data_IF_445159882626
#
_entry.id   IF_445159882626
#
_cell.length_a   1.000
_cell.length_b   1.000
_cell.length_c   1.000
_cell.angle_alpha   90.00
_cell.angle_beta   90.00
_cell.angle_gamma   90.00
#
_symmetry.space_group_name_H-M   'P 1'
#
loop_
_entity.id
_entity.type
_entity.pdbx_description
1 polymer ?
#
# COMPACT_ATOMS: atom_id res chain seq x y z
N UNK A 1 23.30 11.66 -13.55
CA UNK A 1 23.25 10.38 -12.73
C UNK A 1 22.11 10.07 -12.04
N UNK A 2 21.65 8.30 -12.34
CA UNK A 2 20.75 7.80 -11.81
C UNK A 2 21.26 7.32 -10.14
N UNK A 3 20.93 7.62 -9.12
CA UNK A 3 21.26 7.08 -8.17
C UNK A 3 20.47 5.55 -7.57
N UNK A 4 21.67 4.74 -7.42
CA UNK A 4 21.02 3.25 -6.57
C UNK A 4 19.77 3.91 -5.85
N UNK A 5 19.68 4.91 -5.30
CA UNK A 5 17.91 4.90 -4.83
C UNK A 5 17.06 5.05 -5.65
N UNK A 6 17.29 5.94 -6.97
CA UNK A 6 16.11 6.10 -7.47
C UNK A 6 15.53 4.89 -8.36
N UNK A 7 16.39 3.93 -8.36
CA UNK A 7 16.32 2.75 -9.37
C UNK A 7 15.50 1.67 -7.98
N UNK A 8 15.65 1.20 -7.22
CA UNK A 8 14.94 0.85 -5.95
C UNK A 8 13.56 1.57 -6.03
N UNK A 9 13.33 2.82 -5.85
CA UNK A 9 12.27 3.51 -5.78
C UNK A 9 11.09 3.15 -6.80
N UNK A 10 11.65 2.97 -8.32
CA UNK A 10 11.45 2.65 -9.38
C UNK A 10 10.67 1.26 -9.30
N UNK A 11 11.29 -0.10 -8.75
CA UNK A 11 10.75 -0.89 -8.39
C UNK A 11 9.95 -0.96 -8.08
N UNK A 12 9.95 -0.44 -6.98
CA UNK A 12 8.97 -0.51 -5.69
C UNK A 12 7.59 -0.05 -6.04
N UNK A 13 7.81 1.13 -6.67
CA UNK A 13 6.26 1.33 -7.65
C UNK A 13 5.81 0.56 -8.62
N UNK A 14 6.36 -0.28 -9.31
CA UNK A 14 6.50 -1.03 -10.29
C UNK A 14 5.60 -2.50 -9.68
N UNK A 15 6.71 -2.97 -8.75
CA UNK A 15 6.16 -4.51 -7.87
C UNK A 15 4.75 -3.81 -7.10
N UNK A 16 4.42 -2.64 -6.25
CA UNK A 16 3.51 -2.23 -5.58
C UNK A 16 2.32 -1.87 -6.76
N UNK A 17 2.26 -1.67 -8.11
CA UNK A 17 1.16 -1.53 -8.64
C UNK A 17 0.92 -2.94 -9.43
N UNK A 18 1.51 -3.93 -9.64
CA UNK A 18 1.96 -4.92 -10.20
C UNK A 18 0.78 -5.77 -8.84
N UNK A 19 1.49 -5.71 -7.90
CA UNK A 19 0.28 -6.35 -6.39
C UNK A 19 -0.96 -5.32 -7.06
N UNK A 20 -1.21 -4.53 -6.91
CA UNK A 20 -2.78 -3.94 -7.09
C UNK A 20 -3.48 -4.21 -8.50
N UNK A 21 -2.69 -4.57 -9.83
CA UNK A 21 -3.30 -5.21 -10.92
C UNK A 21 -3.87 -6.65 -10.31
N UNK A 22 -3.29 -7.13 -9.85
CA UNK A 22 -3.59 -8.53 -9.48
C UNK A 22 -5.19 -8.44 -8.61
N UNK A 23 -5.53 -8.00 -8.16
CA UNK A 23 -6.62 -7.77 -6.81
C UNK A 23 -7.22 -6.95 -7.43
N UNK A 24 -6.96 -5.79 -8.02
CA UNK A 24 -8.23 -4.82 -8.75
C UNK A 24 -9.34 -5.21 -9.41
N UNK A 25 -9.44 -6.42 -10.07
CA UNK A 25 -10.88 -6.94 -10.05
C UNK A 25 -11.95 -7.91 -8.71
N UNK A 26 -10.97 -7.83 -8.00
CA UNK A 26 -11.85 -8.58 -6.72
C UNK A 26 -12.14 -7.18 -5.65
N UNK A 27 -11.73 -6.14 -5.56
CA UNK A 27 -11.61 -5.47 -4.95
C UNK A 27 -12.43 -3.95 -4.94
N UNK A 28 -13.38 -3.07 -4.23
CA UNK A 28 -14.33 -2.13 -4.68
C UNK A 28 -14.25 -1.15 -5.56
N UNK A 29 -14.65 -0.21 -6.00
CA UNK A 29 -14.12 0.71 -6.73
C UNK A 29 -13.51 1.79 -5.93
N UNK A 30 -14.23 1.63 -4.42
CA UNK A 30 -13.69 2.86 -3.68
C UNK A 30 -12.54 2.58 -2.90
N UNK A 31 -12.38 1.34 -2.82
CA UNK A 31 -10.81 0.89 -2.17
C UNK A 31 -9.56 0.88 -2.94
N UNK A 32 -10.44 0.33 -4.54
CA UNK A 32 -9.46 1.15 -5.36
C UNK A 32 -8.92 2.32 -5.99
N UNK A 33 -10.03 3.56 -5.55
CA UNK A 33 -9.62 4.47 -5.87
C UNK A 33 -8.94 5.14 -4.58
N UNK A 34 -8.55 4.92 -3.11
CA UNK A 34 -7.81 5.15 -2.37
C UNK A 34 -7.02 4.94 -2.27
N UNK A 35 -6.22 3.52 -3.01
CA UNK A 35 -5.30 2.85 -3.29
C UNK A 35 -4.51 3.70 -4.33
N UNK A 36 -5.27 4.09 -5.24
CA UNK A 36 -4.38 4.93 -6.49
C UNK A 36 -3.99 6.36 -6.04
N UNK A 37 -5.27 6.83 -5.47
CA UNK A 37 -4.87 7.94 -4.68
C UNK A 37 -3.67 8.51 -3.65
N UNK A 38 -3.20 6.97 -2.85
CA UNK A 38 -1.97 6.81 -2.29
C UNK A 38 -0.83 6.83 -2.82
N UNK A 39 -0.81 5.59 -4.19
CA UNK A 39 0.06 5.45 -5.23
C UNK A 39 0.60 6.92 -5.85
N UNK A 40 -0.12 7.44 -6.31
CA UNK A 40 0.34 8.96 -6.87
C UNK A 40 1.01 9.70 -5.92
N UNK A 41 -0.15 10.25 -4.31
CA UNK A 41 0.85 10.95 -3.54
C UNK A 41 1.76 10.30 -3.13
N UNK A 42 2.23 9.01 -2.80
CA UNK A 42 3.29 8.52 -2.54
C UNK A 42 4.54 8.94 -3.61
N UNK A 43 4.60 8.46 -4.65
CA UNK A 43 5.14 9.38 -5.57
C UNK A 43 5.86 10.72 -5.56
N UNK A 44 4.69 11.47 -5.41
CA UNK A 44 4.73 13.16 -5.04
C UNK A 44 5.41 13.40 -4.18
N UNK A 45 5.52 12.59 -2.80
CA UNK A 45 6.36 12.49 -1.65
C UNK A 45 7.70 12.22 -1.55
N UNK A 46 7.73 11.48 -2.32
CA UNK A 46 9.45 10.66 -2.72
C UNK A 46 10.20 11.71 -3.26
N UNK A 47 9.41 12.65 -4.40
CA UNK A 47 10.03 13.17 -5.61
C UNK A 47 10.50 14.34 -4.47
N UNK A 48 9.61 14.68 -4.29
CA UNK A 48 9.51 16.29 -3.13
C UNK A 48 10.55 15.95 -1.65
N UNK A 49 10.93 14.92 -1.52
CA UNK A 49 11.68 14.36 -0.33
C UNK A 49 11.31 14.83 0.63
N UNK A 50 10.01 15.14 0.55
CA UNK A 50 8.72 16.00 1.74
C UNK A 50 8.01 14.81 2.12
N UNK A 51 8.29 14.49 3.44
CA UNK A 51 7.01 13.43 4.24
C UNK A 51 6.35 14.29 5.05
N UNK A 52 5.33 15.03 4.89
CA UNK A 52 4.56 15.75 5.51
C UNK A 52 3.81 15.22 6.60
N UNK A 53 3.79 13.82 6.67
CA UNK A 53 2.87 12.71 7.32
C UNK A 53 3.21 12.43 8.19
N UNK A 54 3.03 12.82 9.69
CA UNK A 54 3.52 11.80 10.65
C UNK A 54 2.79 10.67 11.03
N UNK A 55 4.28 9.45 10.62
CA UNK A 55 4.30 8.25 10.55
C UNK A 55 3.16 7.01 11.78
N UNK A 56 2.56 8.40 12.81
CA UNK A 56 1.92 7.88 13.46
C UNK A 56 0.77 8.03 13.24
N UNK A 57 0.09 8.76 12.24
CA UNK A 57 -1.65 8.94 11.75
C UNK A 57 -1.48 8.33 11.00
N UNK A 58 -0.55 8.03 10.06
CA UNK A 58 -0.63 6.72 9.07
C UNK A 58 -0.97 5.42 9.69
N UNK A 59 -0.13 4.95 10.63
CA UNK A 59 -0.21 3.85 11.11
C UNK A 59 -1.57 3.74 11.59
N UNK A 60 -2.10 4.72 12.78
CA UNK A 60 -3.26 4.67 13.10
C UNK A 60 -4.43 4.56 12.08
N UNK A 61 -4.37 5.04 10.90
CA UNK A 61 -5.34 4.64 9.96
C UNK A 61 -4.97 3.45 9.58
N UNK A 62 -3.96 2.88 9.23
CA UNK A 62 -3.88 1.03 8.72
C UNK A 62 -4.39 0.55 10.18
N UNK A 63 -4.22 1.02 11.41
CA UNK A 63 -4.94 -0.14 12.48
C UNK A 63 -6.63 0.26 12.51
N UNK A 64 -7.01 1.40 12.30
CA UNK A 64 -8.27 1.06 12.46
C UNK A 64 -9.09 0.92 11.21
N UNK A 65 -8.43 0.76 10.00
CA UNK A 65 -9.15 0.11 8.78
C UNK A 65 -9.14 -1.27 9.10
N UNK A 66 -7.90 -1.41 9.85
CA UNK A 66 -7.54 -3.48 9.80
C UNK A 66 -8.83 -3.68 10.93
N UNK A 67 -8.90 -2.64 12.31
CA UNK A 67 -10.13 -3.46 12.91
C UNK A 67 -11.57 -3.40 12.25
N UNK A 68 -12.09 -2.25 11.40
CA UNK A 68 -13.20 -2.04 10.59
C UNK A 68 -13.18 -3.48 9.61
N UNK A 69 -12.15 -3.83 8.85
CA UNK A 69 -12.55 -4.93 7.93
C UNK A 69 -12.42 -6.24 8.72
N UNK A 70 -11.98 -6.51 9.85
CA UNK A 70 -11.99 -7.42 10.54
C UNK A 70 -13.35 -7.83 10.95
N UNK A 71 -14.14 -6.60 11.60
CA UNK A 71 -15.08 -6.46 11.35
C UNK A 71 -16.39 -7.09 10.32
N UNK A 72 -16.51 -7.12 9.55
CA UNK A 72 -17.18 -7.22 8.44
C UNK A 72 -16.39 -9.10 7.95
N UNK A 73 -15.98 -9.72 8.40
CA UNK A 73 -15.02 -11.57 8.31
C UNK A 73 -16.30 -11.72 8.77
N UNK A 74 -16.67 -12.72 7.41
CA UNK A 74 -17.43 -13.82 7.28
C UNK A 74 -17.24 -15.02 7.14
N UNK A 75 -17.74 -16.27 7.63
CA UNK A 75 -17.06 -17.10 7.44
C UNK A 75 -17.29 -17.66 5.92
N UNK A 76 -18.42 -17.07 5.24
CA UNK A 76 -18.73 -17.10 3.30
C UNK A 76 -17.42 -16.34 2.92
N UNK A 77 -16.53 -15.34 3.51
CA UNK A 77 -15.90 -13.97 2.39
C UNK A 77 -14.71 -13.72 3.75
N UNK A 78 -13.86 -14.34 3.86
CA UNK A 78 -12.59 -13.94 4.82
C UNK A 78 -11.34 -13.29 3.52
N UNK A 79 -11.76 -13.30 2.34
CA UNK A 79 -10.77 -13.08 1.25
C UNK A 79 -10.59 -11.85 1.26
N UNK A 80 -11.87 -11.02 0.45
CA UNK A 80 -12.17 -9.85 0.56
C UNK A 80 -11.87 -8.93 1.76
N UNK A 81 -11.59 -9.11 2.87
CA UNK A 81 -11.48 -8.32 3.75
C UNK A 81 -9.80 -8.21 3.64
N UNK A 82 -9.42 -9.15 3.85
CA UNK A 82 -7.85 -9.49 3.64
C UNK A 82 -7.64 -8.52 2.75
N UNK A 83 -7.76 -8.63 1.95
CA UNK A 83 -7.37 -8.07 0.26
C UNK A 83 -7.18 -6.40 0.52
N UNK A 84 -8.50 -6.27 0.82
CA UNK A 84 -8.28 -4.34 1.07
C UNK A 84 -7.90 -4.28 2.18
N UNK A 85 -7.19 -5.09 3.27
CA UNK A 85 -6.47 -4.31 4.09
C UNK A 85 -5.21 -4.70 3.93
N UNK A 86 -4.68 -5.79 3.19
CA UNK A 86 -3.44 -5.51 2.57
C UNK A 86 -3.86 -4.28 1.31
N UNK A 87 -4.05 -4.21 0.54
CA UNK A 87 -3.85 -3.04 -0.61
C UNK A 87 -4.03 -1.60 0.13
N UNK A 88 -4.92 -1.29 1.77
CA UNK A 88 -4.72 0.27 2.39
C UNK A 88 -3.34 0.18 2.60
N UNK A 89 -3.18 -0.77 3.63
CA UNK A 89 -1.77 -1.48 4.38
C UNK A 89 -0.13 -0.50 3.11
N UNK A 90 -0.48 -1.58 1.89
CA UNK A 90 0.40 -1.12 1.04
C UNK A 90 0.61 0.48 0.81
N UNK A 91 -0.54 0.89 0.11
CA UNK A 91 -1.27 2.49 -0.12
C UNK A 91 -0.26 2.92 1.33
N UNK A 92 -0.75 2.86 2.49
CA UNK A 92 0.02 3.95 3.30
C UNK A 92 1.84 3.34 3.51
N UNK A 93 2.02 2.36 3.07
CA UNK A 93 3.39 2.19 3.13
C UNK A 93 3.72 2.89 2.29
N UNK A 94 3.64 3.15 0.69
CA UNK A 94 3.95 4.21 0.30
C UNK A 94 3.98 5.33 0.22
N UNK A 95 3.02 5.99 1.19
CA UNK A 95 3.01 7.14 1.68
C UNK A 95 4.47 7.57 2.77
N UNK A 96 4.79 6.77 3.39
CA UNK A 96 6.19 6.46 4.39
C UNK A 96 6.94 7.21 3.82
N UNK A 97 7.66 7.85 4.84
CA UNK A 97 9.39 7.83 4.49
C UNK A 97 10.20 6.40 4.55
N UNK A 98 10.56 5.54 3.27
CA UNK A 98 11.13 4.57 3.29
C UNK A 98 12.29 4.43 3.71
N UNK A 99 12.26 3.55 4.42
CA UNK A 99 13.93 2.72 5.03
C UNK A 99 13.77 1.18 4.97
N UNK A 100 14.49 0.70 4.44
CA UNK A 100 14.86 -0.55 4.37
C UNK A 100 14.44 -1.23 4.49
N UNK A 101 13.33 -1.47 5.43
CA UNK A 101 12.43 -2.32 6.73
C UNK A 101 11.36 -2.29 5.46
N UNK A 102 10.60 -1.06 5.09
CA UNK A 102 9.44 -0.67 4.28
C UNK A 102 9.60 -1.03 3.13
N UNK A 103 10.55 -0.85 2.02
CA UNK A 103 10.56 -1.53 1.12
C UNK A 103 10.21 -3.15 1.18
N UNK A 104 10.74 -3.86 2.13
CA UNK A 104 10.56 -5.29 2.10
C UNK A 104 9.32 -5.51 2.41
N UNK A 105 8.45 -4.34 3.48
CA UNK A 105 7.43 -4.77 3.84
C UNK A 105 6.55 -4.29 2.54
N UNK A 106 6.59 -3.43 1.30
CA UNK A 106 5.45 -3.38 0.37
C UNK A 106 6.18 -4.28 -0.77
N UNK A 107 7.22 -5.32 -0.87
CA UNK A 107 7.69 -6.34 -1.65
C UNK A 107 6.64 -7.26 -0.92
N UNK A 108 6.77 -7.63 0.38
CA UNK A 108 5.91 -8.88 1.20
C UNK A 108 4.56 -8.51 0.70
N UNK A 109 4.02 -7.26 0.54
CA UNK A 109 2.48 -7.10 0.80
C UNK A 109 2.08 -7.64 -0.61
N UNK A 110 3.08 -6.87 -1.63
CA UNK A 110 2.38 -7.15 -3.29
C UNK A 110 2.66 -8.10 -3.29
N UNK A 111 3.58 -9.15 -2.97
CA UNK A 111 3.37 -10.55 -3.21
C UNK A 111 2.80 -11.38 -2.58
N UNK A 112 1.70 -11.06 -1.50
CA UNK A 112 0.59 -11.77 -1.16
C UNK A 112 -0.30 -11.42 -1.41
N UNK A 113 -0.47 -10.08 -2.47
CA UNK A 113 -1.58 -9.56 -3.11
C UNK A 113 -1.80 -10.56 -4.70
N UNK A 114 -0.67 -10.86 -4.84
CA UNK A 114 -0.48 -12.13 -6.29
C UNK A 114 -0.81 -13.45 -5.64
N UNK A 115 -0.77 -13.76 -4.67
CA UNK A 115 -0.93 -15.00 -4.29
C UNK A 115 -2.68 -15.87 -3.85
#
# INVERSE_FOLDING_TARGET
MIKLKDIVYILTYIIAFIGYLSVARFVSPFISLIFIVMFFTGIYFDRKNRYSIPTFLLNGLGVSFLIFQLLQITLENIVIPIVNILLVLLGIKLLQKKEFRDFMQIYTISVFLLS
#
